data_IF_536285644992
#
_entry.id   IF_536285644992
#
_cell.length_a   1.000
_cell.length_b   1.000
_cell.length_c   1.000
_cell.angle_alpha   90.00
_cell.angle_beta   90.00
_cell.angle_gamma   90.00
#
_symmetry.space_group_name_H-M   'P 1'
#
loop_
_entity.id
_entity.type
_entity.pdbx_description
1 polymer ?
#
# COMPACT_ATOMS: atom_id res chain seq x y z
N UNK A 1 32.99 10.76 33.49
CA UNK A 1 32.19 11.23 32.82
C UNK A 1 31.12 10.02 32.12
N UNK A 2 29.57 9.64 32.63
CA UNK A 2 29.16 8.42 32.23
C UNK A 2 28.45 8.94 30.78
N UNK A 3 28.78 7.82 29.61
CA UNK A 3 28.32 8.12 28.36
C UNK A 3 27.28 7.45 28.28
N UNK A 4 26.20 8.77 28.04
CA UNK A 4 24.64 8.39 28.10
C UNK A 4 24.57 7.81 26.48
N UNK A 5 24.77 6.38 26.16
CA UNK A 5 23.78 5.95 25.34
C UNK A 5 22.33 6.58 24.91
N UNK A 6 22.07 7.10 24.35
CA UNK A 6 20.82 7.82 23.62
C UNK A 6 20.16 7.14 22.79
N UNK A 7 19.66 5.72 22.74
CA UNK A 7 18.79 5.38 21.65
C UNK A 7 17.83 6.06 21.47
N UNK A 8 18.01 6.85 20.46
CA UNK A 8 16.59 7.70 19.75
C UNK A 8 16.04 6.12 19.40
N UNK A 9 14.72 5.69 19.62
CA UNK A 9 14.08 4.40 19.38
C UNK A 9 13.47 4.62 18.08
N UNK A 10 13.87 4.28 16.95
CA UNK A 10 13.53 4.41 15.42
C UNK A 10 12.06 3.79 15.56
N UNK A 11 11.33 4.76 15.18
CA UNK A 11 9.56 4.39 14.99
C UNK A 11 9.40 3.25 13.64
N UNK A 12 9.63 2.15 13.48
CA UNK A 12 9.83 1.24 12.45
C UNK A 12 8.05 0.60 12.13
N UNK A 13 7.75 0.55 10.81
CA UNK A 13 6.25 -0.13 10.15
C UNK A 13 6.45 -1.08 9.89
N UNK A 14 6.12 -2.49 10.32
CA UNK A 14 6.21 -3.50 9.79
C UNK A 14 5.23 -4.06 9.00
N UNK A 15 5.19 -4.48 8.01
CA UNK A 15 3.52 -5.09 7.47
C UNK A 15 4.17 -6.93 7.79
N UNK A 16 2.92 -7.19 8.35
CA UNK A 16 2.32 -8.76 8.65
C UNK A 16 1.51 -9.34 8.34
N UNK A 17 1.48 -10.67 7.87
CA UNK A 17 0.44 -11.33 7.43
C UNK A 17 -0.46 -12.25 8.93
N UNK A 18 -1.54 -12.39 9.23
CA UNK A 18 -2.31 -12.68 9.91
C UNK A 18 -2.52 -14.17 9.73
N UNK A 19 -1.76 -15.47 9.98
CA UNK A 19 -2.10 -17.11 9.42
C UNK A 19 -3.24 -17.70 10.28
N UNK A 20 -3.02 -16.91 11.61
CA UNK A 20 -4.42 -17.55 12.39
C UNK A 20 -5.37 -16.56 13.12
N UNK A 21 -6.50 -16.18 12.66
CA UNK A 21 -7.61 -15.12 13.98
C UNK A 21 -7.58 -15.00 15.00
N UNK A 22 -6.54 -15.74 15.80
CA UNK A 22 -6.48 -15.79 17.37
C UNK A 22 -5.47 -15.16 17.45
N UNK A 23 -4.73 -14.51 16.61
CA UNK A 23 -3.77 -13.55 16.84
C UNK A 23 -4.04 -12.06 16.55
N UNK A 24 -4.97 -11.92 16.18
CA UNK A 24 -6.29 -11.12 15.90
C UNK A 24 -6.06 -10.20 17.66
N UNK A 25 -6.88 -11.15 18.36
CA UNK A 25 -6.69 -10.80 19.95
C UNK A 25 -5.58 -10.42 20.88
N UNK A 26 -4.50 -10.87 20.33
CA UNK A 26 -2.94 -10.60 21.10
C UNK A 26 -2.57 -8.69 20.50
N UNK A 27 -2.61 -8.78 19.25
CA UNK A 27 -2.67 -7.62 18.32
C UNK A 27 -3.50 -6.23 19.14
N UNK A 28 -5.14 -6.96 19.12
CA UNK A 28 -5.54 -5.53 20.02
C UNK A 28 -5.10 -5.45 21.64
N UNK A 29 -5.00 -6.64 22.20
CA UNK A 29 -3.85 -6.38 23.08
C UNK A 29 -2.47 -5.28 23.33
N UNK A 30 -2.06 -5.67 22.59
CA UNK A 30 -0.53 -4.77 22.39
C UNK A 30 -0.88 -3.21 21.86
N UNK A 31 -2.27 -3.26 21.37
CA UNK A 31 -2.58 -1.77 20.88
C UNK A 31 -3.26 -1.54 22.28
N UNK A 32 -4.00 -1.60 23.41
CA UNK A 32 -4.99 -1.06 24.46
C UNK A 32 -3.58 -1.02 25.17
N UNK A 33 -2.10 -1.49 24.80
CA UNK A 33 -1.00 -1.13 25.98
C UNK A 33 -0.64 -0.12 25.36
N UNK A 34 -0.88 0.56 24.17
CA UNK A 34 -0.39 1.35 22.97
C UNK A 34 1.65 1.21 22.92
N UNK A 35 1.41 -0.19 22.92
CA UNK A 35 2.83 -1.14 22.05
C UNK A 35 3.33 -0.88 21.03
N UNK A 36 1.95 -1.07 20.01
CA UNK A 36 1.77 -0.78 18.36
C UNK A 36 0.78 -0.07 18.19
N UNK A 37 0.52 0.53 16.95
CA UNK A 37 -0.47 0.62 16.65
C UNK A 37 -1.09 0.60 15.09
N UNK A 38 -2.18 -0.37 15.09
CA UNK A 38 -2.46 -0.92 13.72
C UNK A 38 -3.09 0.15 13.00
N UNK A 39 -2.41 0.37 11.72
CA UNK A 39 -2.69 1.12 10.95
C UNK A 39 -3.74 0.26 9.56
N UNK A 40 -5.17 -0.12 9.69
CA UNK A 40 -5.86 -0.61 8.56
C UNK A 40 -5.69 0.85 7.41
N UNK A 41 -4.45 0.65 6.51
CA UNK A 41 -4.72 1.76 5.72
C UNK A 41 -5.94 1.70 4.71
N UNK A 42 -6.59 2.20 4.19
CA UNK A 42 -7.78 2.89 3.93
C UNK A 42 -7.47 1.91 2.05
N UNK A 43 -7.94 1.17 1.30
CA UNK A 43 -7.53 1.04 0.18
C UNK A 43 -7.53 2.29 -0.70
N UNK A 44 -6.21 2.04 -1.33
CA UNK A 44 -5.75 3.75 -1.63
C UNK A 44 -7.09 4.45 -2.02
N UNK A 45 -7.53 5.57 -2.26
CA UNK A 45 -8.58 6.15 -3.10
C UNK A 45 -8.53 6.02 -4.62
N UNK A 46 -6.94 5.87 -4.88
CA UNK A 46 -6.78 5.31 -6.67
C UNK A 46 -6.55 3.71 -6.75
N UNK A 47 -6.86 3.09 -5.85
CA UNK A 47 -7.29 1.84 -6.20
C UNK A 47 -9.16 1.48 -5.77
N UNK A 48 -9.54 1.90 -5.21
CA UNK A 48 -11.12 2.12 -4.81
C UNK A 48 -11.80 3.03 -6.25
N UNK A 49 -10.81 3.75 -6.69
CA UNK A 49 -11.43 4.80 -7.99
C UNK A 49 -11.25 3.56 -9.10
N UNK A 50 -9.90 3.03 -9.56
CA UNK A 50 -9.67 2.24 -10.00
C UNK A 50 -10.90 1.03 -10.17
N UNK A 51 -10.73 0.21 -8.94
CA UNK A 51 -11.37 -1.02 -9.11
C UNK A 51 -12.87 -0.40 -9.36
N UNK A 52 -13.59 0.41 -9.55
CA UNK A 52 -15.08 1.36 -9.85
C UNK A 52 -15.02 1.29 -11.23
N UNK A 53 -13.60 2.18 -11.89
CA UNK A 53 -13.83 1.82 -13.12
C UNK A 53 -13.61 0.55 -13.98
N UNK A 54 -13.02 -0.41 -13.29
CA UNK A 54 -12.63 -1.57 -13.62
C UNK A 54 -14.07 -2.62 -13.50
N UNK A 55 -14.63 -2.17 -13.45
CA UNK A 55 -16.43 -2.73 -13.07
C UNK A 55 -16.77 -3.48 -14.12
N UNK A 56 -17.25 -2.48 -15.12
CA UNK A 56 -17.10 -3.64 -16.39
C UNK A 56 -16.72 -3.25 -17.33
N UNK A 57 -15.05 -4.05 -16.92
CA UNK A 57 -13.75 -4.76 -18.25
C UNK A 57 -14.00 -5.97 -18.35
N UNK A 58 -14.14 -6.69 -19.18
CA UNK A 58 -14.53 -7.80 -19.63
C UNK A 58 -12.63 -8.57 -19.44
N UNK A 59 -11.83 -7.98 -19.44
CA UNK A 59 -10.58 -8.74 -19.63
C UNK A 59 -9.84 -7.55 -18.85
N UNK A 60 -8.81 -8.19 -17.93
CA UNK A 60 -7.64 -6.93 -17.55
C UNK A 60 -6.42 -7.34 -18.86
N UNK A 61 -6.48 -6.37 -19.18
CA UNK A 61 -5.08 -5.57 -20.27
C UNK A 61 -3.80 -6.38 -19.82
N UNK A 62 -2.81 -6.90 -20.99
CA UNK A 62 -1.27 -7.62 -20.37
C UNK A 62 -0.53 -6.40 -19.99
N UNK A 63 0.45 -6.37 -19.77
CA UNK A 63 1.80 -5.14 -19.71
C UNK A 63 2.20 -5.20 -20.83
N UNK A 64 2.08 -5.67 -22.13
CA UNK A 64 2.55 -5.52 -23.13
C UNK A 64 1.36 -4.71 -24.00
N UNK A 65 0.39 -5.31 -23.80
CA UNK A 65 -1.07 -4.62 -24.22
C UNK A 65 -1.23 -2.93 -23.70
N UNK A 66 -0.66 -2.52 -22.78
CA UNK A 66 -0.66 -1.63 -21.07
C UNK A 66 0.63 -0.86 -22.22
N UNK A 67 1.61 -1.46 -22.41
CA UNK A 67 2.74 -0.62 -22.54
C UNK A 67 2.59 0.59 -24.40
N UNK A 68 1.54 -0.78 -25.09
CA UNK A 68 1.85 -0.26 -26.48
C UNK A 68 0.81 0.75 -26.56
N UNK A 69 -0.53 0.72 -25.57
CA UNK A 69 -1.05 2.13 -25.49
C UNK A 69 -0.74 3.52 -25.04
N UNK A 70 -0.25 3.17 -23.92
CA UNK A 70 0.61 4.00 -23.47
C UNK A 70 1.66 5.04 -24.12
N UNK A 71 2.45 4.02 -25.29
CA UNK A 71 3.31 4.81 -26.40
C UNK A 71 2.36 5.20 -27.48
N UNK A 72 1.11 5.11 -28.00
CA UNK A 72 0.51 5.66 -28.52
C UNK A 72 -0.15 6.89 -28.25
N UNK A 73 -0.33 6.93 -27.17
CA UNK A 73 -1.05 8.37 -26.26
C UNK A 73 0.50 9.09 -26.38
N UNK A 74 1.72 8.67 -25.71
CA UNK A 74 2.77 9.46 -25.28
C UNK A 74 3.54 10.35 -27.21
N UNK A 75 3.26 9.42 -28.36
CA UNK A 75 3.45 9.82 -29.82
C UNK A 75 2.73 10.98 -30.13
N UNK A 76 1.21 10.98 -29.68
CA UNK A 76 0.01 11.54 -29.79
C UNK A 76 0.44 12.79 -29.39
N UNK A 77 0.65 12.93 -27.95
CA UNK A 77 0.48 13.95 -27.30
C UNK A 77 1.91 14.86 -27.51
N UNK A 78 2.90 14.48 -28.02
CA UNK A 78 4.32 14.78 -28.28
C UNK A 78 4.65 15.45 -29.80
N UNK A 79 3.49 14.77 -30.82
CA UNK A 79 3.53 15.10 -32.39
C UNK A 79 2.34 16.46 -31.92
N UNK A 80 1.70 16.71 -31.36
CA UNK A 80 0.89 17.55 -30.99
C UNK A 80 2.06 19.12 -30.95
N UNK A 81 2.79 19.36 -30.62
CA UNK A 81 3.70 20.28 -29.36
C UNK A 81 4.70 20.33 -30.06
#
# INVERSE_FOLDING_TARGET
>A
MKNISHNFDIMEALKIEILNPKALQLIKEMQDLNLIKVTTEPVSKLQSYLKKMRKNASSVPSLDEIATIVEEVRVERYAKK
#
